data_IF_327744493605
#
_entry.id   IF_327744493605
#
_cell.length_a   1.000
_cell.length_b   1.000
_cell.length_c   1.000
_cell.angle_alpha   90.00
_cell.angle_beta   90.00
_cell.angle_gamma   90.00
#
_symmetry.space_group_name_H-M   'P 1'
#
loop_
_entity.id
_entity.type
_entity.pdbx_description
1 polymer ?
#
# COMPACT_ATOMS: atom_id res chain seq x y z
N UNK A 1 7.70 5.79 23.83
CA UNK A 1 6.92 6.59 22.77
C UNK A 1 8.12 6.28 21.95
N UNK A 2 7.93 6.04 20.44
CA UNK A 2 9.38 5.85 18.82
C UNK A 2 9.16 7.12 18.62
N UNK A 3 10.28 7.77 18.85
CA UNK A 3 10.60 9.02 17.94
C UNK A 3 10.76 8.14 16.20
N UNK A 4 9.56 8.28 15.26
CA UNK A 4 9.55 8.30 14.39
C UNK A 4 10.19 9.61 13.41
N UNK A 5 11.23 9.32 13.21
CA UNK A 5 11.86 9.98 12.41
C UNK A 5 11.22 10.27 10.38
N UNK A 6 10.64 11.86 9.94
CA UNK A 6 10.06 11.73 9.14
C UNK A 6 11.58 11.90 7.99
N UNK A 7 10.95 11.62 6.77
CA UNK A 7 11.86 12.09 5.46
C UNK A 7 11.53 13.44 5.03
N UNK A 8 12.58 14.01 4.76
CA UNK A 8 12.41 15.64 4.45
C UNK A 8 13.16 15.57 3.09
N UNK A 9 12.36 15.55 1.80
CA UNK A 9 13.13 15.97 0.32
C UNK A 9 13.96 16.82 0.31
N UNK A 10 14.81 17.38 -0.34
CA UNK A 10 16.53 17.98 -0.15
C UNK A 10 16.41 18.02 -1.75
N UNK A 11 16.34 17.66 -2.77
CA UNK A 11 16.34 17.91 -3.87
C UNK A 11 15.23 18.41 -4.76
N UNK A 12 14.90 19.74 -4.57
CA UNK A 12 13.58 20.50 -5.25
C UNK A 12 13.07 19.56 -7.05
N UNK A 13 14.53 19.67 -7.74
CA UNK A 13 14.31 19.43 -9.00
C UNK A 13 15.20 18.17 -9.60
N UNK A 14 15.35 17.26 -8.57
CA UNK A 14 16.05 16.07 -8.76
C UNK A 14 15.48 15.05 -8.20
N UNK A 15 14.31 14.43 -8.53
CA UNK A 15 13.48 13.01 -7.97
C UNK A 15 14.42 12.19 -7.52
N UNK A 16 15.37 11.90 -8.50
CA UNK A 16 15.62 10.62 -8.84
C UNK A 16 16.80 10.67 -7.64
N UNK A 17 17.57 11.75 -7.10
CA UNK A 17 18.27 12.02 -5.88
C UNK A 17 17.42 11.75 -4.33
N UNK A 18 16.00 12.54 -4.54
CA UNK A 18 15.13 11.99 -3.49
C UNK A 18 14.63 11.02 -3.31
N UNK A 19 14.67 10.05 -4.38
CA UNK A 19 14.70 8.70 -4.39
C UNK A 19 15.27 7.77 -4.00
N UNK A 20 16.45 8.00 -4.38
CA UNK A 20 17.92 7.05 -3.76
C UNK A 20 18.06 7.46 -2.02
N UNK A 21 17.99 8.64 -1.64
CA UNK A 21 17.76 9.12 -0.30
C UNK A 21 16.66 8.35 0.76
N UNK A 22 15.39 8.31 0.01
CA UNK A 22 14.72 8.17 0.60
C UNK A 22 14.80 6.30 0.74
N UNK A 23 15.20 5.46 0.14
CA UNK A 23 15.45 4.26 0.18
C UNK A 23 16.42 4.00 0.59
N UNK A 24 17.82 4.73 0.79
CA UNK A 24 18.78 4.71 1.74
C UNK A 24 18.22 4.91 3.39
N UNK A 25 17.96 6.39 3.57
CA UNK A 25 17.03 6.76 4.60
C UNK A 25 16.23 5.53 5.54
N UNK A 26 15.49 4.77 4.21
CA UNK A 26 14.61 3.36 5.03
C UNK A 26 14.94 2.38 5.03
N UNK A 27 15.96 2.31 4.36
CA UNK A 27 17.40 1.11 4.81
C UNK A 27 18.10 1.31 5.94
N UNK A 28 18.71 2.05 6.38
CA UNK A 28 20.04 2.55 6.93
C UNK A 28 19.23 3.17 8.37
N UNK A 29 18.36 4.46 8.28
CA UNK A 29 17.84 5.18 8.99
C UNK A 29 16.89 4.94 10.30
N UNK A 30 15.70 4.32 9.69
CA UNK A 30 14.51 3.90 10.36
C UNK A 30 14.81 2.37 11.24
N UNK A 31 14.96 2.75 12.47
CA UNK A 31 15.14 1.81 13.37
C UNK A 31 13.45 1.09 14.00
N UNK A 32 12.84 1.64 13.17
CA UNK A 32 11.16 0.80 13.80
C UNK A 32 10.55 -0.75 13.84
N UNK A 33 11.73 -1.30 13.15
CA UNK A 33 11.48 -2.66 13.15
C UNK A 33 12.75 -3.66 13.64
N UNK A 34 12.36 -4.75 14.58
CA UNK A 34 12.79 -5.58 15.57
C UNK A 34 14.26 -6.10 14.80
N UNK A 35 14.83 -6.57 15.85
CA UNK A 35 16.53 -6.61 15.76
C UNK A 35 16.96 -7.53 14.50
N UNK A 36 15.58 -8.46 14.37
CA UNK A 36 15.96 -9.94 13.11
C UNK A 36 15.13 -9.15 11.78
N UNK A 37 14.98 -8.13 11.96
CA UNK A 37 14.98 -7.64 10.81
C UNK A 37 15.89 -7.49 9.38
N UNK A 38 15.68 -8.34 8.65
CA UNK A 38 16.62 -8.51 7.11
C UNK A 38 15.97 -7.34 5.79
N UNK A 39 16.52 -6.38 5.54
CA UNK A 39 15.93 -5.75 4.08
C UNK A 39 16.62 -6.88 2.93
N UNK A 40 17.23 -7.42 3.52
CA UNK A 40 17.54 -8.05 1.76
C UNK A 40 16.53 -9.80 1.58
N UNK A 41 15.69 -9.88 2.77
CA UNK A 41 14.25 -10.89 2.66
C UNK A 41 13.48 -10.41 1.42
N UNK A 42 12.83 -11.03 1.36
CA UNK A 42 11.36 -10.27 0.65
C UNK A 42 10.44 -11.27 1.10
N UNK A 43 10.63 -12.06 2.37
CA UNK A 43 9.41 -11.95 3.44
C UNK A 43 9.77 -11.41 4.41
N UNK A 44 9.05 -10.35 5.20
CA UNK A 44 8.72 -10.15 6.34
C UNK A 44 7.68 -10.40 6.90
N UNK A 45 8.77 -11.19 8.36
CA UNK A 45 7.33 -12.14 9.28
C UNK A 45 6.65 -11.20 9.53
N UNK A 46 7.02 -10.20 10.94
CA UNK A 46 6.34 -9.06 11.26
C UNK A 46 5.11 -8.18 10.93
N UNK A 47 5.33 -8.59 9.91
CA UNK A 47 4.43 -7.49 8.82
C UNK A 47 3.35 -8.93 7.80
N UNK A 48 4.12 -10.16 8.22
CA UNK A 48 3.11 -11.21 7.27
C UNK A 48 2.93 -10.56 5.69
N UNK A 49 4.16 -9.97 5.31
CA UNK A 49 4.01 -10.07 3.92
C UNK A 49 5.25 -10.62 3.27
N UNK A 50 5.12 -11.21 1.83
CA UNK A 50 6.01 -11.25 0.64
C UNK A 50 6.01 -10.70 -0.23
N UNK A 51 6.96 -10.21 -1.03
CA UNK A 51 7.30 -8.97 -1.71
C UNK A 51 6.91 -9.41 -3.12
N UNK A 52 5.84 -10.62 -3.11
CA UNK A 52 5.38 -11.02 -4.63
C UNK A 52 5.12 -10.28 -5.75
N UNK A 53 4.94 -10.61 -6.77
CA UNK A 53 4.86 -10.26 -7.97
C UNK A 53 3.26 -10.38 -8.49
N UNK A 54 2.40 -10.02 -9.30
CA UNK A 54 1.53 -10.12 -9.94
C UNK A 54 1.00 -11.99 -10.19
N UNK A 55 2.06 -12.91 -10.65
CA UNK A 55 1.70 -14.02 -10.73
C UNK A 55 1.59 -14.95 -8.82
N UNK A 56 2.00 -14.03 -8.11
CA UNK A 56 2.12 -15.00 -6.57
C UNK A 56 0.92 -14.67 -6.22
N UNK A 57 -0.18 -15.79 -5.92
CA UNK A 57 -1.15 -16.16 -5.17
C UNK A 57 -1.69 -16.31 -4.37
N UNK A 58 -1.75 -17.27 -3.15
CA UNK A 58 -2.40 -17.80 -2.45
C UNK A 58 -1.49 -19.46 -2.40
N UNK A 59 -1.98 -20.03 -3.72
CA UNK A 59 -2.07 -21.19 -4.49
C UNK A 59 -0.92 -21.54 -5.05
N UNK A 60 0.12 -20.40 -5.33
CA UNK A 60 1.10 -20.97 -6.64
C UNK A 60 2.36 -21.65 -5.27
N UNK A 61 2.93 -22.43 -6.23
CA UNK A 61 4.00 -23.18 -5.07
C UNK A 61 4.95 -21.96 -5.75
N UNK A 62 4.94 -21.63 -6.91
CA UNK A 62 6.04 -20.45 -7.43
C UNK A 62 6.23 -19.01 -7.14
N UNK A 63 7.07 -18.70 -5.78
CA UNK A 63 7.24 -17.56 -5.17
C UNK A 63 8.07 -16.69 -6.15
N UNK A 64 7.53 -15.51 -7.00
CA UNK A 64 8.45 -15.00 -8.09
C UNK A 64 8.07 -12.95 -7.29
N UNK A 65 9.49 -12.75 -7.00
CA UNK A 65 9.28 -11.12 -6.46
C UNK A 65 9.20 -9.91 -7.42
N UNK A 66 8.66 -9.08 -7.12
CA UNK A 66 9.05 -7.50 -8.07
C UNK A 66 10.10 -7.80 -8.20
N UNK A 67 10.17 -6.74 -9.48
CA UNK A 67 11.35 -6.69 -10.02
C UNK A 67 12.09 -5.42 -9.59
N UNK A 68 13.12 -5.60 -9.32
CA UNK A 68 14.26 -4.27 -9.12
C UNK A 68 13.94 -3.20 -10.90
N UNK A 69 13.88 -1.57 -10.17
CA UNK A 69 14.25 -1.09 -9.22
C UNK A 69 12.99 -0.98 -8.36
N UNK A 70 11.33 -1.29 -9.04
CA UNK A 70 10.54 -1.28 -7.79
C UNK A 70 10.29 -2.23 -6.75
N UNK A 71 10.99 -3.12 -6.49
CA UNK A 71 11.48 -4.07 -5.03
C UNK A 71 11.87 -3.02 -3.67
N UNK A 72 13.02 -2.72 -4.36
CA UNK A 72 13.15 -1.65 -3.19
C UNK A 72 12.99 -0.60 -3.20
N UNK A 73 11.94 0.63 -3.64
CA UNK A 73 10.97 1.19 -3.61
C UNK A 73 10.48 0.73 -2.32
N UNK A 74 9.34 -0.33 -3.10
CA UNK A 74 8.59 -1.14 -2.48
C UNK A 74 9.01 -1.49 -0.77
N UNK A 75 9.66 -1.89 -0.38
CA UNK A 75 10.78 -1.74 0.35
C UNK A 75 10.34 -1.08 1.69
N UNK A 76 11.12 0.11 0.73
CA UNK A 76 11.22 1.27 1.59
C UNK A 76 9.99 1.91 2.41
N UNK A 77 8.74 2.10 0.92
CA UNK A 77 7.62 2.50 1.12
C UNK A 77 6.52 1.97 2.21
N UNK A 78 6.76 0.32 2.52
CA UNK A 78 5.66 -0.22 3.24
C UNK A 78 6.91 -0.29 4.70
N UNK A 79 8.00 -0.02 4.89
CA UNK A 79 8.53 0.15 5.89
C UNK A 79 8.53 1.75 6.78
N UNK A 80 8.63 2.62 5.67
CA UNK A 80 8.48 3.53 5.96
C UNK A 80 7.11 4.24 6.30
N UNK A 81 5.52 3.63 6.08
CA UNK A 81 4.43 4.13 6.53
C UNK A 81 3.92 3.15 7.33
N UNK A 82 4.58 1.70 7.53
CA UNK A 82 4.38 1.15 8.86
C UNK A 82 5.04 1.67 10.11
N UNK A 83 6.08 2.60 10.10
CA UNK A 83 6.77 2.88 11.28
C UNK A 83 5.93 4.14 12.12
N UNK A 84 4.70 4.69 11.40
CA UNK A 84 4.24 5.61 12.01
C UNK A 84 2.95 4.79 12.19
N UNK A 85 3.00 4.02 12.42
CA UNK A 85 1.67 2.91 12.77
C UNK A 85 2.01 2.23 14.51
N UNK A 86 1.17 2.10 14.89
CA UNK A 86 1.72 1.64 16.53
C UNK A 86 1.11 0.39 16.24
N UNK A 87 0.58 -0.64 15.39
CA UNK A 87 0.38 -2.16 15.01
C UNK A 87 0.67 -2.06 13.79
N UNK A 88 1.78 -2.36 12.90
CA UNK A 88 2.28 -3.29 11.83
C UNK A 88 1.66 -3.83 11.67
N UNK A 89 1.01 -3.72 10.48
CA UNK A 89 0.49 -5.14 9.81
C UNK A 89 0.08 -4.55 8.01
N UNK A 90 0.60 -5.34 6.78
CA UNK A 90 0.50 -4.93 5.83
C UNK A 90 -0.51 -5.94 5.09
N UNK A 91 -1.68 -4.87 4.45
CA UNK A 91 -2.96 -5.41 4.27
C UNK A 91 -3.37 -5.64 3.09
N UNK A 92 -2.98 -4.53 2.42
CA UNK A 92 -3.08 -3.80 0.92
C UNK A 92 -1.93 -3.22 0.35
N UNK A 93 -0.90 -3.24 1.37
CA UNK A 93 0.64 -1.82 0.91
C UNK A 93 1.44 -3.20 0.11
N UNK A 94 1.28 -4.40 0.11
CA UNK A 94 2.13 -4.88 -0.85
C UNK A 94 1.07 -5.57 -2.33
N UNK A 95 0.03 -5.68 -2.38
CA UNK A 95 -0.76 -5.82 -3.04
C UNK A 95 -0.72 -4.77 -4.20
N UNK A 96 -0.70 -3.29 -4.13
CA UNK A 96 -0.49 -1.92 -4.95
C UNK A 96 0.66 -2.51 -5.69
N UNK A 97 1.63 -2.86 -5.30
CA UNK A 97 2.92 -2.43 -5.98
C UNK A 97 2.93 -3.89 -7.29
N UNK A 98 1.79 -4.84 -6.07
CA UNK A 98 1.81 -6.31 -7.72
C UNK A 98 0.71 -5.83 -8.93
N UNK A 99 -0.23 -4.67 -8.35
CA UNK A 99 -0.91 -4.38 -9.55
C UNK A 99 -0.01 -3.30 -10.26
N UNK A 100 0.68 -2.32 -9.69
CA UNK A 100 1.15 -1.27 -10.45
C UNK A 100 2.66 -2.18 -11.22
N UNK A 101 3.17 -3.23 -10.87
CA UNK A 101 4.50 -3.40 -11.58
C UNK A 101 3.46 -4.79 -12.31
N UNK A 102 2.35 -4.69 -12.49
CA UNK A 102 1.56 -6.00 -13.73
C UNK A 102 1.17 -4.43 -14.99
N UNK A 103 0.39 -3.33 -14.50
CA UNK A 103 0.45 -2.40 -15.65
C UNK A 103 1.44 -1.84 -16.02
N UNK A 104 2.95 -1.31 -15.11
CA UNK A 104 3.75 -0.88 -16.27
C UNK A 104 4.41 -2.18 -17.20
N UNK A 105 4.48 -2.97 -16.89
CA UNK A 105 4.74 -4.52 -17.68
C UNK A 105 3.56 -4.12 -19.09
N UNK A 106 2.20 -4.14 -18.37
CA UNK A 106 1.44 -4.26 -20.05
C UNK A 106 1.65 -2.63 -20.57
N UNK A 107 2.19 -1.95 -20.18
CA UNK A 107 2.33 -0.73 -21.09
C UNK A 107 3.82 -0.50 -21.13
N UNK A 108 4.32 -2.19 -21.22
CA UNK A 108 6.04 -1.77 -21.94
C UNK A 108 6.85 -1.07 -21.02
N UNK A 109 6.65 -0.87 -20.09
CA UNK A 109 7.77 -0.03 -18.95
C UNK A 109 8.31 -1.14 -17.98
N UNK A 110 9.20 -0.49 -17.86
CA UNK A 110 10.28 -1.33 -17.03
C UNK A 110 9.74 -0.95 -15.62
N UNK A 111 10.20 -2.23 -14.36
CA UNK A 111 9.29 -1.97 -13.36
C UNK A 111 9.82 -0.92 -12.39
N UNK A 112 9.67 0.08 -12.44
CA UNK A 112 10.23 1.59 -12.03
C UNK A 112 9.20 2.53 -11.88
N UNK A 113 8.96 2.69 -10.30
CA UNK A 113 8.26 3.72 -9.79
C UNK A 113 8.37 5.18 -10.05
N UNK A 114 9.72 5.59 -11.06
CA UNK A 114 9.90 7.04 -11.09
C UNK A 114 8.71 7.44 -12.83
N UNK A 115 8.18 5.61 -12.98
CA UNK A 115 7.45 6.11 -14.47
C UNK A 115 5.94 6.15 -13.83
N UNK A 116 5.55 6.85 -13.04
CA UNK A 116 3.96 6.18 -12.09
C UNK A 116 3.40 7.60 -13.19
N UNK A 117 2.67 7.15 -13.33
CA UNK A 117 1.68 8.37 -14.10
C UNK A 117 -0.36 8.22 -13.84
N UNK A 118 -0.88 8.67 -14.13
CA UNK A 118 -2.35 8.35 -13.88
C UNK A 118 -3.19 7.48 -14.75
N UNK A 119 -1.99 6.98 -15.81
CA UNK A 119 -2.72 5.58 -16.84
C UNK A 119 -2.07 4.53 -16.02
N UNK A 120 -1.10 4.16 -15.77
CA UNK A 120 -0.64 3.38 -14.89
C UNK A 120 -1.35 2.93 -13.55
N UNK A 121 -1.95 4.08 -12.90
CA UNK A 121 -2.66 4.06 -11.63
C UNK A 121 -3.89 3.79 -11.95
N UNK A 122 -4.45 4.41 -13.07
CA UNK A 122 -5.78 4.05 -13.60
C UNK A 122 -5.82 2.02 -13.86
N UNK A 123 -4.77 1.90 -14.62
CA UNK A 123 -4.95 0.03 -14.68
C UNK A 123 -4.84 -0.81 -14.06
N UNK A 124 -3.97 -0.09 -13.22
CA UNK A 124 -3.36 -0.86 -11.48
C UNK A 124 -4.55 -0.83 -10.79
N UNK A 125 -5.33 0.50 -10.55
CA UNK A 125 -6.82 -0.22 -10.26
C UNK A 125 -7.68 -1.04 -10.95
N UNK A 126 -7.64 -0.78 -12.36
CA UNK A 126 -8.45 -1.87 -13.20
C UNK A 126 -8.45 -3.28 -12.49
N UNK A 127 -7.05 -3.84 -12.57
CA UNK A 127 -6.21 -4.59 -12.37
C UNK A 127 -6.59 -4.92 -10.73
N UNK A 128 -6.45 -4.14 -9.92
CA UNK A 128 -7.83 -4.44 -8.66
C UNK A 128 -8.50 -5.33 -8.62
N UNK A 129 -9.68 -4.51 -9.53
CA UNK A 129 -11.24 -4.39 -9.45
C UNK A 129 -10.87 -6.03 -10.24
N UNK A 130 -10.53 -6.36 -11.39
CA UNK A 130 -10.26 -7.85 -11.72
C UNK A 130 -10.22 -8.93 -11.24
N UNK A 131 -9.23 -8.91 -10.12
CA UNK A 131 -9.26 -9.94 -9.32
C UNK A 131 -9.40 -9.61 -7.62
N UNK A 132 -9.96 -8.69 -7.50
CA UNK A 132 -9.95 -8.68 -5.81
C UNK A 132 -11.40 -8.47 -5.71
N UNK A 133 -12.15 -8.89 -4.24
CA UNK A 133 -13.04 -8.51 -4.24
C UNK A 133 -13.66 -7.33 -3.88
N UNK A 134 -14.91 -6.84 -4.66
CA UNK A 134 -15.03 -5.11 -4.20
C UNK A 134 -14.68 -3.93 -3.37
N UNK A 135 -14.68 -5.32 -1.71
CA UNK A 135 -14.28 -4.74 -0.66
C UNK A 135 -12.69 -4.57 -0.55
N UNK A 136 -12.66 -5.53 -1.08
CA UNK A 136 -10.51 -5.21 -1.17
C UNK A 136 -10.35 -4.80 -2.42
N UNK A 137 -10.98 -4.93 -3.37
CA UNK A 137 -10.37 -3.73 -4.64
C UNK A 137 -10.65 -2.09 -3.90
N UNK A 138 -11.72 -1.60 -3.08
CA UNK A 138 -11.91 -0.01 -2.92
C UNK A 138 -10.52 0.51 -1.85
N UNK A 139 -10.22 -0.63 -1.11
CA UNK A 139 -9.05 -0.69 -0.43
C UNK A 139 -7.39 -0.56 -0.55
N UNK A 140 -7.43 -1.25 -1.86
CA UNK A 140 -6.60 -1.27 -2.62
C UNK A 140 -6.02 0.44 -3.58
N UNK A 141 -7.28 0.67 -3.95
CA UNK A 141 -6.99 1.95 -4.62
C UNK A 141 -7.39 3.09 -3.90
N UNK A 142 -7.45 2.80 -2.08
CA UNK A 142 -7.57 3.94 -1.54
C UNK A 142 -5.79 4.06 -0.95
N UNK A 143 -4.85 2.59 -1.24
CA UNK A 143 -3.92 2.84 -0.71
C UNK A 143 -2.98 3.41 -1.83
N UNK A 144 -3.11 3.14 -3.60
CA UNK A 144 -2.61 3.76 -4.71
C UNK A 144 -3.17 5.16 -4.55
N UNK A 145 -4.08 5.98 -4.46
CA UNK A 145 -4.09 7.13 -3.73
C UNK A 145 -3.07 7.40 -2.88
N UNK A 146 -3.24 6.84 -1.54
CA UNK A 146 -2.20 7.65 -0.60
C UNK A 146 -0.77 7.14 -1.45
N UNK A 147 -0.29 6.58 -2.58
CA UNK A 147 1.09 6.27 -2.31
C UNK A 147 1.42 7.46 -3.66
N UNK A 148 0.74 7.99 -4.48
CA UNK A 148 0.52 8.67 -5.93
C UNK A 148 0.28 10.70 -5.04
N UNK A 149 -0.33 10.34 -3.95
CA UNK A 149 -0.20 11.29 -2.83
C UNK A 149 1.76 11.33 -1.57
N UNK A 150 1.84 10.20 -1.59
CA UNK A 150 3.16 10.53 -0.75
C UNK A 150 4.30 10.73 -2.10
N UNK A 151 4.65 9.77 -3.10
CA UNK A 151 5.44 10.12 -4.14
C UNK A 151 5.50 11.75 -4.73
N UNK A 152 4.29 12.24 -5.00
CA UNK A 152 4.20 13.58 -5.33
C UNK A 152 4.74 14.61 -4.05
N UNK A 153 4.34 14.52 -2.82
CA UNK A 153 4.74 15.28 -1.96
C UNK A 153 5.92 15.09 -1.14
N UNK A 154 6.91 13.78 -1.65
CA UNK A 154 8.44 13.65 -1.39
C UNK A 154 8.91 13.76 -2.66
N UNK A 155 8.66 14.32 -3.59
CA UNK A 155 9.12 14.89 -4.77
C UNK A 155 10.26 13.60 -5.24
N UNK A 156 9.49 12.85 -5.17
CA UNK A 156 10.14 11.18 -5.24
C UNK A 156 10.52 10.69 -7.03
N UNK A 157 9.14 11.42 -7.85
CA UNK A 157 8.87 10.98 -9.23
C UNK A 157 9.24 13.02 -10.06
N UNK A 158 9.28 13.09 -11.18
CA UNK A 158 9.02 14.35 -11.85
C UNK A 158 7.52 14.40 -11.96
N UNK A 159 6.60 13.81 -11.90
CA UNK A 159 4.82 14.16 -12.31
C UNK A 159 4.42 14.67 -10.70
N UNK A 160 3.73 15.53 -10.48
CA UNK A 160 2.96 15.99 -9.53
C UNK A 160 1.32 14.67 -10.00
N UNK A 161 1.01 13.81 -8.74
CA UNK A 161 -0.13 13.08 -9.13
C UNK A 161 -0.81 13.55 -7.95
N UNK A 162 -2.44 14.00 -8.64
CA UNK A 162 -3.74 14.47 -8.16
C UNK A 162 -4.84 13.02 -8.46
N UNK A 163 -4.46 12.14 -8.57
CA UNK A 163 -4.97 10.98 -9.08
C UNK A 163 -6.27 10.55 -7.63
N UNK A 164 -7.33 10.58 -8.45
CA UNK A 164 -8.11 10.11 -7.18
C UNK A 164 -8.90 8.81 -7.60
N UNK A 165 -8.87 7.51 -6.44
CA UNK A 165 -9.32 6.17 -5.85
C UNK A 165 -10.65 6.45 -6.92
N UNK A 166 -11.34 5.41 -8.22
CA UNK A 166 -12.04 5.74 -9.09
C UNK A 166 -13.32 4.74 -8.38
N UNK A 167 -12.71 3.60 -7.35
CA UNK A 167 -13.66 2.87 -6.94
C UNK A 167 -14.58 3.12 -5.66
N UNK A 168 -15.41 2.93 -5.63
CA UNK A 168 -16.89 3.33 -4.65
C UNK A 168 -16.64 2.29 -3.62
N UNK A 169 -16.73 2.83 -2.09
CA UNK A 169 -17.25 2.21 -1.54
C UNK A 169 -18.38 1.73 -1.12
N UNK A 170 -18.22 0.04 -1.22
CA UNK A 170 -19.46 -0.80 -1.24
C UNK A 170 -20.00 0.14 -0.26
N UNK A 171 -21.33 0.55 -0.14
CA UNK A 171 -22.32 1.11 0.94
C UNK A 171 -22.94 -0.31 2.08
N UNK A 172 -22.44 -0.04 2.89
CA UNK A 172 -22.76 -1.05 3.62
C UNK A 172 -24.22 -1.16 4.17
N UNK A 173 -25.18 -2.26 3.02
CA UNK A 173 -26.67 -2.35 3.74
C UNK A 173 -26.79 -3.10 4.27
N UNK A 174 -26.00 -2.89 5.69
CA UNK A 174 -26.61 -3.47 6.50
C UNK A 174 -26.84 -2.67 7.19
N UNK A 175 -28.41 -2.75 7.63
CA UNK A 175 -29.42 -1.97 8.60
C UNK A 175 -29.09 -2.26 10.21
N UNK A 176 -27.63 -2.08 10.44
CA UNK A 176 -27.33 -2.14 12.04
C UNK A 176 -28.28 -0.97 12.39
N UNK A 177 -28.75 -0.10 12.21
CA UNK A 177 -30.20 0.72 12.71
C UNK A 177 -30.95 0.32 13.44
N UNK A 178 -31.73 -0.82 12.36
CA UNK A 178 -32.73 -1.24 12.45
C UNK A 178 -32.32 -2.90 13.61
N UNK A 179 -31.00 -3.78 13.34
CA UNK A 179 -30.80 -4.98 13.93
C UNK A 179 -30.42 -4.30 15.39
N UNK A 180 -29.66 -3.17 15.59
CA UNK A 180 -29.40 -1.97 17.37
C UNK A 180 -31.19 -1.76 17.60
N UNK A 181 -31.76 -1.27 16.72
CA UNK A 181 -33.03 -0.70 17.06
C UNK A 181 -33.88 -2.49 17.80
N UNK A 182 -34.21 -3.14 17.49
CA UNK A 182 -35.05 -4.31 17.63
C UNK A 182 -34.32 -5.18 18.51
N UNK A 183 -32.71 -4.72 18.93
CA UNK A 183 -31.94 -5.53 20.22
C UNK A 183 -32.04 -4.72 21.16
N UNK A 184 -32.40 -3.21 21.13
CA UNK A 184 -32.37 -1.60 22.16
C UNK A 184 -34.19 -2.21 22.76
N UNK A 185 -35.16 -2.77 21.79
CA UNK A 185 -36.70 -2.92 21.96
C UNK A 185 -36.69 -3.88 22.90
N UNK A 186 -36.06 -4.91 22.40
CA UNK A 186 -35.84 -6.09 23.29
C UNK A 186 -35.81 -6.05 24.60
N UNK A 187 -34.16 -5.67 24.88
CA UNK A 187 -33.67 -5.55 25.58
C UNK A 187 -34.17 -4.43 27.03
N UNK A 188 -35.19 -3.32 26.34
CA UNK A 188 -36.21 -2.81 27.32
C UNK A 188 -36.91 -3.36 27.56
N UNK A 189 -37.54 -3.82 26.95
CA UNK A 189 -38.97 -4.92 27.15
C UNK A 189 -38.34 -6.03 28.44
N UNK A 190 -37.41 -6.54 28.08
CA UNK A 190 -37.02 -7.40 29.06
C UNK A 190 -36.62 -7.40 30.46
N UNK A 191 -36.61 -5.36 30.39
CA UNK A 191 -36.31 -4.82 32.12
C UNK A 191 -37.66 -4.52 32.40
N UNK A 192 -38.55 -4.60 31.87
CA UNK A 192 -40.47 -4.62 32.62
C UNK A 192 -41.51 -5.54 33.03
N UNK A 193 -40.23 -6.54 32.86
CA UNK A 193 -40.82 -8.04 33.46
C UNK A 193 -39.76 -8.56 34.52
#
# INVERSE_FOLDING_TARGET
>A
MSNVIEFIPAYRHAPAKNMAEFIRFCKEDLTSFGPDFSWESDYWPEIKLFFGNWEVSRHTTTQTTLQQPLLDFAKAYIRYTLSFKRKPQARYEGTIFKCIEKALNEAGYPSDISLLNHEILDRASELARERFSKSSNYHIGRNLQKLAEFVSAKQLIPNHLDWKNPNSRVIDTVRTGLKAQKIREKNYLARLY
#
